data_IF_826929519851
#
_entry.id   IF_826929519851
#
_cell.length_a   1.000
_cell.length_b   1.000
_cell.length_c   1.000
_cell.angle_alpha   90.00
_cell.angle_beta   90.00
_cell.angle_gamma   90.00
#
_symmetry.space_group_name_H-M   'P 1'
#
loop_
_entity.id
_entity.type
_entity.pdbx_description
1 polymer ?
#
# COMPACT_ATOMS: atom_id res chain seq x y z
N UNK A 1 -49.66 -68.10 8.01
CA UNK A 1 -50.89 -67.99 8.32
C UNK A 1 -50.71 -66.72 9.45
N UNK A 2 -51.82 -65.95 9.22
CA UNK A 2 -52.20 -65.12 10.12
C UNK A 2 -51.40 -64.20 10.39
N UNK A 3 -51.53 -62.85 10.82
CA UNK A 3 -52.73 -61.67 10.66
C UNK A 3 -52.00 -60.20 11.64
N UNK A 4 -51.93 -59.30 10.49
CA UNK A 4 -52.40 -58.05 10.44
C UNK A 4 -53.24 -57.28 11.91
N UNK A 5 -52.71 -56.43 12.37
CA UNK A 5 -53.31 -55.00 11.71
C UNK A 5 -53.11 -53.43 12.38
N UNK A 6 -52.54 -52.65 11.61
CA UNK A 6 -53.48 -50.77 11.98
C UNK A 6 -52.24 -50.69 13.21
N UNK A 7 -52.03 -49.34 13.29
CA UNK A 7 -52.32 -47.90 12.72
C UNK A 7 -51.37 -47.03 12.97
N UNK A 8 -51.27 -46.04 11.90
CA UNK A 8 -50.34 -44.80 11.86
C UNK A 8 -50.76 -43.64 12.86
N UNK A 9 -49.72 -43.16 13.30
CA UNK A 9 -49.60 -41.41 13.45
C UNK A 9 -48.53 -41.11 12.70
N UNK A 10 -48.62 -40.00 11.86
CA UNK A 10 -47.43 -39.05 11.50
C UNK A 10 -46.84 -37.91 12.46
N UNK A 11 -45.81 -38.20 12.24
CA UNK A 11 -45.25 -36.21 12.59
C UNK A 11 -43.49 -36.72 11.97
N UNK A 12 -43.88 -35.81 10.78
CA UNK A 12 -42.71 -35.52 9.93
C UNK A 12 -41.71 -34.14 10.38
N UNK A 13 -40.66 -34.62 10.69
CA UNK A 13 -39.26 -33.24 10.77
C UNK A 13 -38.43 -33.85 9.83
N UNK A 14 -38.45 -33.32 8.03
CA UNK A 14 -37.08 -33.55 7.68
C UNK A 14 -36.00 -31.98 8.29
N UNK A 15 -34.94 -32.70 8.78
CA UNK A 15 -33.88 -32.01 8.31
C UNK A 15 -32.85 -32.03 7.81
N UNK A 16 -32.74 -31.38 6.48
CA UNK A 16 -31.25 -31.72 5.03
C UNK A 16 -30.62 -30.56 6.10
N UNK A 17 -29.56 -30.85 6.23
CA UNK A 17 -28.19 -30.45 6.41
C UNK A 17 -27.01 -30.43 5.15
N UNK A 18 -27.15 -29.40 4.65
CA UNK A 18 -26.38 -29.71 3.67
C UNK A 18 -26.03 -27.95 3.93
N UNK A 19 -24.27 -27.59 4.30
CA UNK A 19 -24.14 -26.22 4.06
C UNK A 19 -22.35 -26.36 3.79
N UNK A 20 -22.14 -26.28 2.42
CA UNK A 20 -20.61 -25.48 1.90
C UNK A 20 -20.41 -24.46 2.54
N UNK A 21 -19.50 -24.08 3.47
CA UNK A 21 -18.78 -22.59 4.06
C UNK A 21 -18.21 -21.93 2.87
N UNK A 22 -19.64 -21.02 2.40
CA UNK A 22 -18.89 -19.98 0.84
C UNK A 22 -18.72 -18.77 2.40
N UNK A 23 -17.85 -18.27 2.59
CA UNK A 23 -17.49 -17.39 3.41
C UNK A 23 -18.55 -16.24 2.61
N UNK A 24 -18.92 -15.31 3.58
CA UNK A 24 -20.01 -14.10 2.88
C UNK A 24 -18.96 -13.20 2.33
N UNK A 25 -18.33 -13.13 1.23
CA UNK A 25 -18.26 -11.92 0.73
C UNK A 25 -19.30 -10.67 1.28
N UNK A 26 -19.18 -9.59 1.12
CA UNK A 26 -20.18 -8.49 1.23
C UNK A 26 -21.09 -8.63 -0.21
N UNK A 27 -22.55 -9.40 0.21
CA UNK A 27 -23.02 -8.76 -1.06
C UNK A 27 -23.51 -7.40 -0.43
N UNK A 28 -23.66 -6.65 -1.61
CA UNK A 28 -24.44 -5.29 -1.10
C UNK A 28 -25.91 -5.22 -0.56
N UNK A 29 -25.79 -4.74 0.49
CA UNK A 29 -26.92 -4.58 1.71
C UNK A 29 -28.44 -4.52 0.99
N UNK A 30 -28.79 -5.39 0.45
CA UNK A 30 -30.58 -4.98 0.27
C UNK A 30 -31.10 -4.26 0.91
N UNK A 31 -31.75 -3.42 0.60
CA UNK A 31 -32.77 -2.66 1.43
C UNK A 31 -33.42 -2.97 2.29
N UNK A 32 -33.23 -2.79 3.76
CA UNK A 32 -33.78 -3.44 5.19
C UNK A 32 -33.99 -2.70 5.99
N UNK A 33 -34.97 -3.07 7.26
CA UNK A 33 -35.03 -2.31 8.62
C UNK A 33 -33.97 -2.83 9.37
N UNK A 34 -33.68 -1.95 10.09
CA UNK A 34 -32.34 -2.27 11.28
C UNK A 34 -32.66 -1.68 12.75
N UNK A 35 -33.23 -2.54 13.55
CA UNK A 35 -33.37 -2.00 14.95
C UNK A 35 -32.01 -1.84 15.44
N UNK A 36 -31.71 -0.36 16.21
CA UNK A 36 -30.70 0.28 16.35
C UNK A 36 -30.29 -0.69 18.05
N UNK A 37 -29.51 -1.38 17.90
CA UNK A 37 -28.46 -1.70 19.30
C UNK A 37 -28.35 -0.26 20.29
N UNK A 38 -27.74 -0.78 22.16
CA UNK A 38 -27.33 -0.30 22.93
C UNK A 38 -25.44 -0.10 22.42
N UNK A 39 -24.97 1.35 21.86
CA UNK A 39 -23.45 1.39 21.15
C UNK A 39 -23.40 1.64 20.09
N UNK A 40 -24.70 1.47 19.31
CA UNK A 40 -24.26 1.51 17.72
C UNK A 40 -24.74 3.17 17.53
N UNK A 41 -23.65 3.18 16.57
CA UNK A 41 -23.80 4.89 16.01
C UNK A 41 -24.15 4.84 14.71
N UNK A 42 -24.49 5.80 14.05
CA UNK A 42 -24.83 6.00 12.04
C UNK A 42 -23.75 5.73 11.57
N UNK A 43 -22.42 5.80 12.07
CA UNK A 43 -21.28 4.90 11.65
C UNK A 43 -21.31 3.66 11.84
N UNK A 44 -20.89 3.01 12.82
CA UNK A 44 -21.13 1.37 12.88
C UNK A 44 -22.01 0.05 11.98
N UNK A 45 -23.30 1.27 12.11
CA UNK A 45 -24.41 0.80 10.98
C UNK A 45 -23.80 1.19 9.55
N UNK A 46 -23.40 2.04 9.59
CA UNK A 46 -23.01 2.51 7.92
C UNK A 46 -22.53 1.90 7.43
N UNK A 47 -21.12 1.07 8.78
CA UNK A 47 -19.49 0.05 7.82
C UNK A 47 -20.41 -0.93 7.83
N UNK A 48 -21.33 -1.54 9.24
CA UNK A 48 -22.22 -2.73 9.00
C UNK A 48 -22.68 -3.03 7.44
N UNK A 49 -23.44 -2.12 6.98
CA UNK A 49 -24.05 -2.77 5.55
C UNK A 49 -23.69 -1.94 4.22
N UNK A 50 -22.78 -1.40 4.92
CA UNK A 50 -21.86 -0.39 3.30
C UNK A 50 -22.69 0.61 3.07
N UNK A 51 -23.51 1.26 4.24
CA UNK A 51 -24.38 2.38 3.57
C UNK A 51 -23.40 3.86 4.25
N UNK A 52 -23.24 4.91 3.89
CA UNK A 52 -22.52 6.20 4.71
C UNK A 52 -23.23 6.86 5.81
N UNK A 53 -23.21 7.63 6.62
CA UNK A 53 -23.51 8.23 7.71
C UNK A 53 -24.27 9.31 6.96
N UNK A 54 -24.16 9.91 5.80
CA UNK A 54 -25.01 10.87 5.39
C UNK A 54 -26.39 10.17 4.56
N UNK A 55 -26.17 9.11 3.96
CA UNK A 55 -27.19 8.33 3.22
C UNK A 55 -27.99 7.35 4.39
N UNK A 56 -27.76 7.09 5.56
CA UNK A 56 -28.64 7.05 6.65
C UNK A 56 -29.26 8.05 7.05
N UNK A 57 -28.61 9.50 7.12
CA UNK A 57 -29.14 10.11 8.08
C UNK A 57 -30.53 10.76 6.81
N UNK A 58 -30.18 10.61 4.84
CA UNK A 58 -31.04 11.18 4.44
C UNK A 58 -32.33 10.11 4.06
N UNK A 59 -32.26 9.05 3.89
CA UNK A 59 -32.67 7.82 4.03
C UNK A 59 -33.25 7.90 5.27
N UNK A 60 -33.39 7.91 6.51
CA UNK A 60 -34.23 8.44 7.80
C UNK A 60 -35.10 9.80 8.28
N UNK A 61 -34.85 10.63 6.89
CA UNK A 61 -35.50 12.44 7.43
C UNK A 61 -34.61 12.86 8.89
N UNK A 62 -32.93 11.94 9.42
CA UNK A 62 -32.60 12.55 11.07
C UNK A 62 -32.20 14.01 10.67
N UNK A 63 -32.33 14.87 11.90
CA UNK A 63 -31.66 16.16 11.63
C UNK A 63 -30.44 15.81 12.58
N UNK A 64 -29.53 15.05 12.72
CA UNK A 64 -28.24 15.18 13.38
C UNK A 64 -28.01 13.99 13.16
N UNK A 65 -27.18 13.40 13.54
CA UNK A 65 -26.21 11.64 13.63
C UNK A 65 -27.06 11.59 14.97
N UNK A 66 -27.61 11.53 15.70
CA UNK A 66 -28.27 11.08 17.10
C UNK A 66 -28.71 10.10 16.81
N UNK A 67 -28.96 9.02 17.65
CA UNK A 67 -29.74 7.55 17.38
C UNK A 67 -30.03 7.21 18.88
N UNK A 68 -31.21 6.31 18.85
CA UNK A 68 -31.13 5.55 20.15
C UNK A 68 -31.31 4.16 20.30
N UNK A 69 -31.27 3.41 20.86
CA UNK A 69 -31.58 1.50 21.08
C UNK A 69 -32.89 1.95 21.25
N UNK A 70 -33.64 0.76 19.97
CA UNK A 70 -34.68 0.26 19.86
C UNK A 70 -35.49 1.00 18.81
N UNK A 71 -34.56 2.52 18.37
CA UNK A 71 -35.19 3.19 17.18
C UNK A 71 -35.12 2.24 15.99
N UNK A 72 -36.16 2.11 15.06
CA UNK A 72 -35.83 1.72 13.57
C UNK A 72 -34.99 2.57 12.64
N UNK A 73 -33.77 2.08 11.99
CA UNK A 73 -33.75 2.76 11.23
C UNK A 73 -33.47 1.91 9.64
N UNK A 74 -34.17 2.44 8.64
CA UNK A 74 -34.14 2.04 7.32
C UNK A 74 -32.52 2.09 6.80
N UNK A 75 -31.89 0.57 6.09
CA UNK A 75 -31.09 0.98 5.66
C UNK A 75 -31.25 0.90 4.36
N UNK A 76 -31.20 1.93 3.18
CA UNK A 76 -31.03 1.87 2.13
C UNK A 76 -30.46 1.22 1.11
N UNK A 77 -30.47 0.62 0.12
CA UNK A 77 -29.64 -0.42 -0.37
C UNK A 77 -28.41 0.36 -0.64
N UNK A 78 -27.32 -0.46 -0.02
CA UNK A 78 -26.14 0.16 -0.46
C UNK A 78 -25.68 1.12 -2.13
N UNK A 79 -25.74 2.03 -2.53
CA UNK A 79 -25.71 2.64 -3.78
C UNK A 79 -24.72 1.84 -4.43
N UNK A 80 -25.13 1.73 -5.56
CA UNK A 80 -23.87 0.67 -6.52
C UNK A 80 -23.18 2.28 -6.55
N UNK A 81 -22.28 2.49 -5.79
CA UNK A 81 -21.22 3.56 -5.83
C UNK A 81 -21.05 3.38 -7.78
N UNK A 82 -21.00 3.98 -8.54
CA UNK A 82 -19.69 3.92 -9.70
C UNK A 82 -18.77 4.16 -8.33
N UNK A 83 -17.58 3.20 -7.95
CA UNK A 83 -16.23 3.98 -7.76
C UNK A 83 -15.97 4.67 -9.54
N UNK A 84 -16.37 5.88 -9.68
CA UNK A 84 -16.75 7.01 -10.51
C UNK A 84 -15.55 6.89 -11.62
N UNK A 85 -14.06 7.63 -10.78
CA UNK A 85 -13.11 7.67 -10.84
C UNK A 85 -11.94 6.71 -10.67
N UNK A 86 -11.69 6.29 -12.03
CA UNK A 86 -10.56 5.37 -11.74
C UNK A 86 -9.33 5.23 -10.81
N UNK A 87 -8.77 4.58 -10.14
CA UNK A 87 -8.09 4.94 -9.24
C UNK A 87 -6.12 4.20 -9.74
N UNK A 88 -5.02 5.34 -9.34
CA UNK A 88 -4.30 4.62 -9.57
C UNK A 88 -3.53 3.31 -8.74
N UNK A 89 -3.04 2.61 -9.86
CA UNK A 89 -2.22 1.62 -8.56
C UNK A 89 -0.87 1.21 -8.80
N UNK A 90 0.23 1.62 -8.17
CA UNK A 90 1.54 1.79 -8.28
C UNK A 90 2.03 0.70 -7.51
N UNK A 91 2.90 0.11 -8.25
CA UNK A 91 3.70 -1.26 -8.07
C UNK A 91 5.18 -0.83 -7.70
N UNK A 92 5.96 -0.89 -6.99
CA UNK A 92 7.32 -0.76 -6.75
C UNK A 92 8.09 -2.51 -7.35
N UNK A 93 8.81 -2.42 -8.56
CA UNK A 93 9.31 -3.62 -8.71
C UNK A 93 10.61 -3.92 -8.61
N UNK A 94 11.09 -4.61 -8.00
CA UNK A 94 12.35 -5.11 -7.42
C UNK A 94 13.13 -6.54 -8.33
N UNK A 95 13.75 -6.93 -8.66
CA UNK A 95 14.63 -7.97 -8.91
C UNK A 95 14.73 -9.00 -7.77
N UNK A 96 14.68 -10.32 -8.27
CA UNK A 96 14.61 -11.31 -7.45
C UNK A 96 16.35 -10.71 -6.18
N UNK A 97 15.70 -11.12 -4.55
CA UNK A 97 16.57 -10.67 -3.83
C UNK A 97 16.94 -11.83 -2.76
N UNK A 98 17.93 -12.64 -3.07
CA UNK A 98 18.49 -14.07 -2.63
C UNK A 98 16.92 -14.91 -2.72
N UNK A 99 16.15 -15.22 -1.24
CA UNK A 99 15.11 -15.84 -1.22
C UNK A 99 13.69 -15.55 -1.54
N UNK A 100 13.98 -14.26 -1.74
CA UNK A 100 12.89 -13.27 -1.57
C UNK A 100 12.35 -12.85 -3.20
N UNK A 101 10.73 -13.15 -3.34
CA UNK A 101 10.78 -13.46 -4.87
C UNK A 101 10.77 -12.05 -6.10
N UNK A 102 10.81 -12.09 -7.31
CA UNK A 102 11.10 -11.05 -8.08
C UNK A 102 9.83 -10.41 -8.33
N UNK A 103 9.81 -9.41 -8.70
CA UNK A 103 8.31 -8.78 -9.26
C UNK A 103 7.44 -9.21 -10.17
N UNK A 104 8.41 -9.54 -11.48
CA UNK A 104 8.26 -10.18 -12.81
C UNK A 104 7.15 -10.80 -12.96
N UNK A 105 6.55 -11.47 -12.15
CA UNK A 105 5.65 -12.75 -11.94
C UNK A 105 4.17 -12.07 -11.68
N UNK A 106 4.63 -11.34 -10.68
CA UNK A 106 3.08 -10.60 -9.75
C UNK A 106 2.85 -9.29 -11.17
N UNK A 107 3.88 -8.30 -11.41
CA UNK A 107 3.17 -7.72 -12.62
C UNK A 107 2.92 -8.05 -13.69
N UNK A 108 3.27 -9.20 -14.44
CA UNK A 108 2.41 -10.32 -15.80
C UNK A 108 1.32 -10.68 -15.27
N UNK A 109 1.03 -11.35 -13.98
CA UNK A 109 0.18 -12.11 -14.01
C UNK A 109 -1.26 -10.73 -13.22
N UNK A 110 -0.53 -9.79 -12.74
CA UNK A 110 -1.93 -8.93 -12.49
C UNK A 110 -1.92 -7.67 -13.47
N UNK A 111 -1.30 -7.25 -14.68
CA UNK A 111 -1.33 -6.08 -15.33
C UNK A 111 -2.57 -5.43 -15.42
N UNK A 112 -3.64 -5.91 -15.77
CA UNK A 112 -4.93 -5.12 -15.39
C UNK A 112 -5.35 -4.71 -14.21
N UNK A 113 -4.43 -4.74 -13.41
CA UNK A 113 -5.10 -4.00 -11.65
C UNK A 113 -3.92 -3.06 -11.72
N UNK A 114 -2.95 -3.00 -12.38
CA UNK A 114 -1.67 -1.70 -11.93
C UNK A 114 -1.62 -1.01 -13.39
N UNK A 115 -1.37 -0.17 -12.51
CA UNK A 115 -1.11 1.24 -13.76
C UNK A 115 0.01 2.08 -13.84
N UNK A 116 0.92 1.84 -12.87
CA UNK A 116 2.23 1.58 -13.15
C UNK A 116 3.29 0.72 -12.23
N UNK A 117 4.86 1.01 -12.93
CA UNK A 117 5.80 0.29 -12.11
C UNK A 117 6.91 1.04 -11.74
N UNK A 118 7.61 1.02 -10.65
CA UNK A 118 8.77 1.66 -10.12
C UNK A 118 9.53 1.42 -10.16
N UNK A 119 10.57 1.10 -10.98
CA UNK A 119 11.39 -0.19 -10.76
C UNK A 119 12.73 0.13 -10.08
N UNK A 120 13.29 -0.47 -8.71
CA UNK A 120 13.85 0.14 -7.95
C UNK A 120 15.52 -0.09 -8.43
N UNK A 121 16.17 0.60 -9.60
CA UNK A 121 17.29 -0.22 -10.11
C UNK A 121 18.56 1.30 -10.40
N UNK A 122 18.33 2.29 -9.68
CA UNK A 122 18.88 3.74 -10.09
C UNK A 122 19.46 3.80 -8.48
N UNK A 123 20.47 4.48 -7.83
CA UNK A 123 20.35 5.13 -7.36
C UNK A 123 21.44 6.53 -7.28
N UNK A 124 21.81 7.10 -6.53
CA UNK A 124 22.93 8.27 -5.98
C UNK A 124 24.32 7.46 -6.22
N UNK A 125 25.31 8.31 -7.39
CA UNK A 125 26.43 7.64 -7.61
C UNK A 125 27.26 8.19 -6.11
N UNK A 126 27.59 6.58 -5.40
CA UNK A 126 28.53 6.75 -4.50
C UNK A 126 29.87 7.45 -4.78
N UNK A 127 30.44 6.98 -6.18
CA UNK A 127 31.63 8.67 -5.90
C UNK A 127 31.44 9.90 -6.58
N UNK A 128 29.87 10.40 -6.29
CA UNK A 128 29.34 11.78 -6.62
C UNK A 128 30.18 12.49 -7.99
N UNK A 129 30.52 11.09 -8.94
CA UNK A 129 30.42 11.77 -10.23
C UNK A 129 29.35 11.37 -11.62
N UNK A 130 29.51 10.39 -11.58
CA UNK A 130 28.10 10.14 -12.32
C UNK A 130 26.92 10.42 -11.93
N UNK A 131 26.60 11.47 -10.57
CA UNK A 131 25.27 11.81 -10.43
C UNK A 131 24.50 10.46 -9.91
N UNK A 132 23.62 9.72 -10.88
CA UNK A 132 23.21 8.59 -10.97
C UNK A 132 23.82 7.01 -11.51
N UNK A 133 23.81 6.11 -10.85
CA UNK A 133 24.18 4.88 -11.40
C UNK A 133 23.13 3.84 -11.37
N UNK A 134 23.26 2.99 -11.83
CA UNK A 134 22.30 1.88 -12.02
C UNK A 134 22.88 0.84 -10.76
N UNK A 135 21.98 0.54 -9.62
CA UNK A 135 21.94 -0.53 -8.61
C UNK A 135 21.04 -1.80 -8.46
N UNK A 136 21.14 -1.89 -9.68
CA UNK A 136 20.82 -3.47 -10.14
C UNK A 136 21.48 -4.85 -9.19
N UNK A 137 20.78 -5.68 -8.63
CA UNK A 137 21.49 -7.14 -8.11
C UNK A 137 22.15 -7.64 -9.54
N UNK A 138 23.69 -7.95 -9.11
CA UNK A 138 23.88 -8.76 -10.03
C UNK A 138 24.15 -10.27 -10.31
N UNK A 139 23.20 -10.49 -9.72
CA UNK A 139 23.20 -12.15 -9.29
C UNK A 139 22.34 -12.81 -9.89
N UNK A 140 22.08 -12.32 -11.15
CA UNK A 140 21.41 -13.54 -12.15
C UNK A 140 20.57 -14.08 -12.36
N UNK A 141 19.43 -13.90 -11.47
CA UNK A 141 18.15 -15.20 -11.36
C UNK A 141 16.56 -14.45 -11.95
N UNK A 142 16.33 -12.95 -12.72
CA UNK A 142 15.50 -12.59 -13.23
C UNK A 142 15.68 -11.51 -14.12
N UNK A 143 16.98 -10.75 -14.51
CA UNK A 143 16.33 -9.51 -15.03
C UNK A 143 17.11 -9.50 -16.23
N UNK A 144 15.72 -9.54 -17.35
CA UNK A 144 15.84 -9.59 -18.20
C UNK A 144 16.40 -8.14 -18.68
N UNK A 145 16.98 -7.40 -20.24
CA UNK A 145 17.23 -6.46 -20.25
C UNK A 145 15.74 -5.13 -19.78
N UNK A 146 16.57 -4.02 -19.37
CA UNK A 146 15.69 -3.33 -18.77
C UNK A 146 14.69 -2.49 -19.60
N UNK A 147 14.54 -2.85 -20.75
CA UNK A 147 14.07 -2.27 -22.11
C UNK A 147 13.00 -3.50 -22.69
N UNK A 148 13.25 -4.98 -22.44
CA UNK A 148 12.60 -5.93 -22.12
C UNK A 148 11.38 -5.72 -21.24
N UNK A 149 12.02 -5.66 -19.72
CA UNK A 149 11.18 -5.59 -18.81
C UNK A 149 9.65 -4.44 -19.03
N UNK A 150 10.27 -3.28 -19.21
CA UNK A 150 9.80 -1.68 -19.66
C UNK A 150 8.58 -2.15 -21.11
N UNK A 151 9.06 -3.06 -22.22
CA UNK A 151 8.33 -3.26 -23.17
C UNK A 151 7.04 -3.99 -22.66
N UNK A 152 7.39 -5.02 -21.87
CA UNK A 152 6.66 -5.78 -21.32
C UNK A 152 5.55 -5.41 -20.65
N UNK A 153 5.83 -4.58 -19.58
CA UNK A 153 5.32 -3.50 -18.61
C UNK A 153 4.49 -2.69 -19.82
N UNK A 154 4.83 -2.14 -20.86
CA UNK A 154 3.95 -1.28 -21.63
C UNK A 154 2.76 -1.77 -22.45
N UNK A 155 3.17 -3.46 -23.29
CA UNK A 155 2.59 -4.30 -24.00
C UNK A 155 0.97 -4.26 -22.72
N UNK A 156 1.20 -4.37 -21.37
CA UNK A 156 -0.02 -4.28 -20.48
C UNK A 156 -0.55 -2.98 -20.12
N UNK A 157 -0.20 -1.55 -21.19
CA UNK A 157 -0.66 -0.34 -20.40
C UNK A 157 -0.26 -0.12 -19.09
N UNK A 158 0.58 -0.49 -19.06
CA UNK A 158 1.72 -0.37 -17.37
C UNK A 158 2.39 0.36 -17.61
N UNK A 159 2.61 1.79 -17.10
CA UNK A 159 3.33 2.73 -16.97
C UNK A 159 4.82 2.66 -16.38
N UNK A 160 6.20 2.79 -16.66
CA UNK A 160 7.33 2.61 -15.85
C UNK A 160 7.82 4.04 -15.49
N UNK A 161 8.32 4.48 -14.18
CA UNK A 161 8.92 5.15 -13.68
C UNK A 161 10.16 4.80 -13.27
N UNK A 162 11.43 5.33 -13.79
CA UNK A 162 12.31 5.21 -13.41
C UNK A 162 12.78 5.60 -11.68
N UNK A 163 12.87 4.60 -11.15
CA UNK A 163 12.54 5.15 -9.31
C UNK A 163 14.66 5.35 -9.38
N UNK A 164 14.89 6.70 -8.48
CA UNK A 164 16.24 7.04 -7.86
C UNK A 164 16.25 7.46 -6.75
N UNK A 165 17.08 6.30 -5.91
CA UNK A 165 16.74 6.18 -4.77
C UNK A 165 18.16 6.73 -4.30
N UNK A 166 18.56 7.09 -2.62
CA UNK A 166 19.82 7.51 -2.23
C UNK A 166 20.18 6.16 -1.01
N UNK A 167 19.45 5.17 -1.05
CA UNK A 167 20.01 3.91 0.00
C UNK A 167 21.43 3.37 -0.52
N UNK A 168 21.98 3.37 0.66
CA UNK A 168 22.90 2.29 0.34
C UNK A 168 23.19 1.31 1.14
N UNK A 169 23.08 0.27 0.88
CA UNK A 169 22.85 -0.89 2.05
C UNK A 169 24.17 -1.63 2.23
N UNK A 170 25.37 -1.17 1.43
CA UNK A 170 26.66 -1.97 1.70
C UNK A 170 27.88 -0.40 1.34
N UNK A 171 28.28 -0.22 2.51
CA UNK A 171 29.35 0.65 2.31
C UNK A 171 30.01 1.97 3.12
N UNK A 172 30.77 2.44 3.14
CA UNK A 172 31.40 3.71 3.61
C UNK A 172 30.16 5.25 3.40
N UNK A 173 29.62 5.08 2.32
CA UNK A 173 28.87 6.15 2.07
C UNK A 173 28.03 6.35 2.69
N UNK A 174 27.94 7.32 3.08
CA UNK A 174 26.34 8.40 3.62
C UNK A 174 25.36 8.97 2.25
N UNK A 175 24.29 7.70 2.83
CA UNK A 175 23.54 8.15 1.77
C UNK A 175 22.83 9.86 2.26
N UNK A 176 22.99 10.44 2.98
CA UNK A 176 22.05 11.38 3.50
C UNK A 176 23.16 12.91 3.13
N UNK A 177 24.61 12.61 2.96
CA UNK A 177 25.80 13.09 2.23
C UNK A 177 25.87 13.33 0.62
N UNK A 178 25.67 12.49 0.07
CA UNK A 178 24.97 12.41 -1.24
C UNK A 178 24.00 13.12 -1.88
N UNK A 179 22.83 12.95 -0.93
CA UNK A 179 21.79 13.73 -1.29
C UNK A 179 22.41 15.30 -0.98
N UNK A 180 22.76 15.80 0.28
CA UNK A 180 23.09 17.25 0.42
C UNK A 180 24.18 17.33 -0.68
N UNK A 181 25.18 16.94 -1.13
CA UNK A 181 26.07 17.31 -2.14
C UNK A 181 25.38 17.70 -3.28
N UNK A 182 24.32 16.31 -4.31
CA UNK A 182 23.21 16.61 -5.10
C UNK A 182 22.90 18.32 -4.75
N UNK A 183 22.28 18.20 -3.52
CA UNK A 183 20.94 19.25 -3.36
C UNK A 183 21.79 20.77 -3.35
N UNK A 184 23.05 20.90 -3.15
CA UNK A 184 23.88 22.42 -2.89
C UNK A 184 23.53 23.07 -3.65
N UNK A 185 23.44 23.16 -5.08
CA UNK A 185 23.42 24.33 -6.15
C UNK A 185 22.74 23.89 -7.01
N UNK A 186 22.53 24.93 -7.98
CA UNK A 186 21.81 24.71 -8.92
C UNK A 186 22.90 24.00 -10.25
N UNK A 187 23.95 24.37 -10.09
CA UNK A 187 24.58 23.14 -10.60
C UNK A 187 24.86 21.50 -10.79
N UNK A 188 24.85 21.45 -9.33
CA UNK A 188 24.92 20.17 -9.00
C UNK A 188 23.44 19.58 -9.33
N UNK A 189 22.01 19.91 -8.89
CA UNK A 189 21.15 19.76 -9.35
C UNK A 189 20.58 19.60 -10.81
N UNK A 190 21.19 20.21 -11.50
CA UNK A 190 20.90 20.34 -13.02
C UNK A 190 22.33 18.96 -13.45
N UNK A 191 22.92 18.99 -13.15
CA UNK A 191 23.76 17.53 -13.57
C UNK A 191 22.92 16.41 -13.57
N UNK A 192 22.25 16.59 -11.88
CA UNK A 192 21.11 15.23 -11.85
C UNK A 192 20.07 15.19 -12.76
N UNK A 193 19.49 15.85 -12.97
CA UNK A 193 18.39 16.53 -13.89
C UNK A 193 18.82 16.44 -15.17
N UNK A 194 19.85 16.12 -15.80
CA UNK A 194 20.72 16.57 -17.20
C UNK A 194 20.55 14.65 -17.22
N UNK A 195 21.59 13.58 -16.19
CA UNK A 195 21.44 12.64 -16.48
C UNK A 195 19.97 11.89 -16.26
N UNK A 196 19.13 11.72 -15.39
CA UNK A 196 17.63 11.55 -15.37
C UNK A 196 17.11 11.81 -16.55
N UNK A 197 16.86 12.66 -17.05
CA UNK A 197 16.50 12.86 -18.31
C UNK A 197 17.23 12.08 -19.77
N UNK A 198 18.31 12.14 -19.84
CA UNK A 198 18.49 11.16 -20.75
C UNK A 198 18.47 9.96 -20.01
N UNK A 199 18.57 9.11 -18.61
CA UNK A 199 18.06 7.79 -18.51
C UNK A 199 16.39 7.67 -19.18
N UNK A 200 15.33 8.32 -19.14
CA UNK A 200 13.68 8.54 -19.20
C UNK A 200 13.85 8.28 -20.88
N UNK A 201 15.16 9.04 -21.79
CA UNK A 201 14.39 9.37 -22.75
C UNK A 201 15.24 7.89 -23.77
N UNK A 202 17.04 7.65 -23.20
CA UNK A 202 17.09 6.16 -23.80
C UNK A 202 16.35 5.14 -23.72
N UNK A 203 16.14 4.96 -22.56
CA UNK A 203 14.95 3.49 -22.00
C UNK A 203 13.26 3.74 -22.15
N UNK A 204 12.89 4.57 -22.58
CA UNK A 204 11.68 4.91 -22.68
C UNK A 204 11.08 4.70 -21.70
N UNK A 205 11.54 5.48 -20.39
CA UNK A 205 10.59 5.46 -18.94
C UNK A 205 9.09 6.41 -19.52
N UNK A 206 8.23 6.30 -18.80
CA UNK A 206 7.35 7.51 -18.64
C UNK A 206 7.48 8.41 -18.01
N UNK A 207 8.21 8.24 -16.92
CA UNK A 207 8.78 9.87 -16.06
C UNK A 207 10.01 9.18 -14.75
N UNK A 208 9.30 9.80 -13.99
CA UNK A 208 10.50 9.64 -12.86
C UNK A 208 9.58 9.14 -11.37
N UNK A 209 10.28 8.27 -10.75
CA UNK A 209 9.84 8.43 -9.10
C UNK A 209 11.39 8.55 -8.51
N UNK A 210 10.69 9.62 -7.62
CA UNK A 210 12.27 9.87 -6.40
C UNK A 210 11.74 9.90 -4.86
N UNK A 211 12.61 8.76 -4.91
CA UNK A 211 12.90 8.12 -3.21
C UNK A 211 14.38 8.91 -3.12
N UNK A 212 14.15 9.67 -2.68
CA UNK A 212 15.84 10.24 -1.68
C UNK A 212 15.39 10.41 -0.10
N UNK A 213 15.45 9.84 0.33
CA UNK A 213 15.11 9.28 1.80
C UNK A 213 16.45 9.94 2.76
N UNK A 214 16.56 9.21 4.39
CA UNK A 214 17.47 9.82 4.83
C UNK A 214 17.80 11.58 4.53
N UNK A 215 17.23 12.27 4.17
CA UNK A 215 17.84 13.98 3.90
C UNK A 215 18.08 14.60 5.33
N UNK A 216 19.16 15.62 5.32
CA UNK A 216 18.94 16.29 6.98
C UNK A 216 18.48 17.46 6.49
N UNK A 217 17.66 17.94 7.84
CA UNK A 217 17.00 19.04 7.85
C UNK A 217 17.28 20.36 7.78
N UNK A 218 18.66 20.57 7.20
CA UNK A 218 19.60 21.13 6.85
C UNK A 218 19.33 21.71 5.45
N UNK A 219 18.95 20.60 4.45
CA UNK A 219 18.54 20.38 3.09
C UNK A 219 17.21 20.74 2.40
N UNK A 220 15.99 20.45 3.60
CA UNK A 220 14.49 20.72 3.39
C UNK A 220 14.26 21.62 1.92
N UNK A 221 14.95 22.93 2.25
CA UNK A 221 14.14 24.12 0.75
C UNK A 221 15.31 23.62 0.03
N UNK A 222 16.16 22.96 -0.13
CA UNK A 222 16.57 22.61 -1.09
C UNK A 222 16.09 20.76 -1.88
N UNK A 223 15.47 20.53 -0.95
CA UNK A 223 14.46 19.10 -1.88
C UNK A 223 13.51 19.98 -2.37
N UNK A 224 12.71 20.77 -1.82
CA UNK A 224 11.77 21.11 -2.38
C UNK A 224 11.49 22.00 -3.94
N UNK A 225 13.02 22.71 -3.61
CA UNK A 225 13.20 23.29 -4.99
C UNK A 225 13.96 22.47 -5.86
N UNK A 226 14.73 21.09 -5.74
CA UNK A 226 14.67 20.19 -6.22
C UNK A 226 13.75 19.43 -7.08
N UNK A 227 12.69 18.85 -6.60
CA UNK A 227 11.83 18.69 -6.92
C UNK A 227 10.70 19.89 -7.50
N UNK A 228 10.80 20.78 -7.56
CA UNK A 228 10.60 21.89 -8.21
C UNK A 228 11.17 21.80 -9.67
N UNK A 229 12.08 21.52 -9.56
CA UNK A 229 13.34 22.14 -10.88
C UNK A 229 12.85 20.55 -11.85
N UNK A 230 12.79 19.51 -11.51
CA UNK A 230 12.86 18.13 -11.89
C UNK A 230 11.13 18.33 -12.62
N UNK A 231 10.50 18.76 -11.96
CA UNK A 231 8.91 18.93 -12.28
C UNK A 231 8.68 19.82 -13.58
N UNK A 232 9.67 20.90 -13.57
CA UNK A 232 9.65 22.10 -14.38
C UNK A 232 10.15 21.67 -15.33
N UNK A 233 11.23 20.99 -15.33
CA UNK A 233 12.00 20.25 -16.71
C UNK A 233 11.26 19.21 -17.34
N UNK A 234 10.44 18.16 -16.71
CA UNK A 234 10.07 16.75 -16.99
C UNK A 234 8.51 17.20 -17.19
N UNK A 235 7.44 17.79 -16.55
CA UNK A 235 6.37 17.86 -16.80
C UNK A 235 5.97 18.16 -18.12
N UNK A 236 6.40 19.29 -18.56
CA UNK A 236 5.79 19.81 -20.08
C UNK A 236 6.68 19.12 -20.91
N UNK A 237 7.22 18.10 -20.81
CA UNK A 237 7.85 16.65 -22.07
C UNK A 237 6.79 15.72 -21.80
N UNK A 238 5.92 15.36 -21.08
CA UNK A 238 5.00 14.07 -20.53
C UNK A 238 5.26 13.31 -19.38
N UNK A 239 6.52 13.42 -19.18
CA UNK A 239 6.63 13.03 -18.38
C UNK A 239 6.80 12.85 -16.75
N UNK A 240 5.98 11.76 -16.20
CA UNK A 240 5.64 11.83 -14.70
C UNK A 240 6.91 12.36 -13.93
N UNK A 241 6.22 12.58 -12.59
CA UNK A 241 7.47 13.06 -11.68
C UNK A 241 6.49 12.69 -10.39
N UNK A 242 6.58 11.57 -9.65
CA UNK A 242 6.08 11.17 -8.44
C UNK A 242 7.29 11.38 -7.13
N UNK A 243 6.96 11.38 -6.23
CA UNK A 243 7.97 11.59 -4.88
C UNK A 243 7.78 10.78 -3.76
N UNK A 244 8.61 9.98 -3.32
CA UNK A 244 8.18 9.21 -1.89
C UNK A 244 8.56 9.90 -1.24
N UNK A 245 7.75 10.05 0.39
CA UNK A 245 7.85 10.74 1.25
C UNK A 245 7.66 9.93 2.58
N UNK A 246 8.34 9.81 4.00
CA UNK A 246 8.34 9.65 4.89
C UNK A 246 6.87 9.81 5.31
N UNK A 247 6.00 8.67 6.27
CA UNK A 247 4.36 9.04 6.93
C UNK A 247 4.98 10.21 8.12
N UNK A 248 3.92 11.26 7.99
CA UNK A 248 3.90 11.91 9.37
C UNK A 248 2.43 12.00 9.22
N UNK A 249 2.30 12.46 10.83
CA UNK A 249 0.68 12.92 11.30
C UNK A 249 0.90 14.39 11.65
N UNK A 250 1.99 15.03 11.63
CA UNK A 250 2.17 16.34 11.84
C UNK A 250 3.74 16.98 11.43
N UNK A 251 3.81 18.57 11.27
CA UNK A 251 5.27 18.93 10.71
C UNK A 251 6.22 19.12 11.76
N UNK A 252 6.82 17.63 11.91
CA UNK A 252 8.07 17.73 13.12
C UNK A 252 9.45 18.00 12.98
N UNK A 253 9.67 19.12 12.93
CA UNK A 253 11.11 19.41 12.57
C UNK A 253 12.17 19.30 13.28
N UNK A 254 11.65 18.91 14.67
CA UNK A 254 13.02 17.50 15.10
C UNK A 254 13.10 16.33 14.55
N UNK A 255 12.50 15.78 13.66
CA UNK A 255 12.15 14.22 13.31
C UNK A 255 13.44 14.10 12.21
N UNK A 256 14.56 13.68 12.31
CA UNK A 256 15.64 13.51 11.38
C UNK A 256 14.96 12.75 9.99
N UNK A 257 14.05 12.12 10.48
CA UNK A 257 13.35 10.90 8.71
C UNK A 257 12.66 12.03 8.51
N UNK A 258 11.65 12.52 9.18
CA UNK A 258 10.69 12.67 8.45
C UNK A 258 10.79 14.70 8.45
N UNK A 259 10.67 15.03 9.38
CA UNK A 259 11.48 16.60 9.32
C UNK A 259 11.79 17.22 7.78
N UNK A 260 12.80 16.65 7.02
CA UNK A 260 13.42 17.60 5.85
C UNK A 260 11.96 17.83 4.85
N UNK A 261 10.72 16.90 4.76
CA UNK A 261 10.29 16.38 3.65
C UNK A 261 8.90 17.65 3.77
N UNK A 262 8.82 19.02 3.25
CA UNK A 262 7.80 19.69 2.99
C UNK A 262 6.67 19.28 2.02
N UNK A 263 5.85 18.16 2.78
CA UNK A 263 4.56 17.78 1.81
C UNK A 263 3.89 19.09 1.21
N UNK A 264 3.29 20.19 1.70
CA UNK A 264 3.29 21.29 0.95
C UNK A 264 3.95 21.73 -0.79
N UNK A 265 5.31 21.97 -0.40
CA UNK A 265 6.08 22.14 -1.53
C UNK A 265 6.11 20.61 -2.52
N UNK A 266 6.53 19.56 -2.03
CA UNK A 266 6.10 18.48 -3.02
C UNK A 266 5.55 17.82 -3.60
N UNK A 267 3.59 18.70 -3.22
CA UNK A 267 2.64 18.33 -3.34
C UNK A 267 2.38 19.45 -4.32
N UNK A 268 2.79 20.26 -4.74
CA UNK A 268 2.38 21.30 -5.49
C UNK A 268 3.78 20.91 -6.80
N UNK A 269 4.52 20.51 -6.91
CA UNK A 269 5.37 19.93 -7.64
C UNK A 269 5.49 18.53 -8.16
N UNK A 270 4.78 18.34 -7.78
CA UNK A 270 4.31 16.66 -8.57
C UNK A 270 3.44 16.41 -8.96
N UNK A 271 2.96 14.81 -10.10
CA UNK A 271 1.55 14.65 -10.64
C UNK A 271 0.88 13.23 -9.44
N UNK A 272 2.23 12.70 -8.36
CA UNK A 272 1.67 12.14 -7.08
C UNK A 272 2.53 11.92 -5.99
N UNK A 273 2.28 11.93 -4.60
CA UNK A 273 3.34 12.07 -3.46
C UNK A 273 2.15 10.49 -2.89
N UNK A 274 3.60 9.92 -2.80
CA UNK A 274 3.41 8.11 -2.09
C UNK A 274 3.83 8.05 -1.23
N UNK A 275 3.67 8.39 -0.10
CA UNK A 275 3.43 8.29 1.07
C UNK A 275 3.56 6.39 1.64
N UNK A 276 4.85 6.67 1.97
CA UNK A 276 5.14 5.32 2.93
C UNK A 276 4.67 4.97 4.09
N UNK A 277 3.35 4.98 4.11
CA UNK A 277 2.70 4.35 5.18
C UNK A 277 2.93 3.02 5.83
N UNK A 278 3.99 2.89 6.03
CA UNK A 278 4.34 1.66 6.32
C UNK A 278 5.71 1.77 7.38
N UNK A 279 6.36 0.22 7.71
CA UNK A 279 7.52 0.61 8.64
C UNK A 279 7.21 1.65 10.04
N UNK A 280 5.99 1.50 10.74
CA UNK A 280 5.24 1.88 11.63
C UNK A 280 6.33 0.62 12.95
N UNK A 281 6.72 0.15 12.47
CA UNK A 281 7.41 -1.39 12.87
C UNK A 281 8.17 -1.59 12.31
N UNK A 282 9.56 -1.82 12.40
CA UNK A 282 10.43 -2.55 11.21
C UNK A 282 12.05 -2.46 12.25
N UNK A 283 13.21 -2.24 11.01
CA UNK A 283 14.23 -2.41 11.42
C UNK A 283 14.98 -1.65 13.07
N UNK A 284 14.02 -0.28 12.91
CA UNK A 284 14.08 0.42 14.15
C UNK A 284 13.95 0.47 15.02
N UNK A 285 12.40 -0.62 15.32
CA UNK A 285 11.60 -0.59 16.52
C UNK A 285 11.84 -1.95 17.10
N UNK A 286 11.22 -1.98 17.90
CA UNK A 286 10.40 -3.33 18.68
C UNK A 286 9.49 -4.03 17.52
N UNK A 287 9.29 -5.26 17.70
CA UNK A 287 7.42 -5.59 17.03
C UNK A 287 6.38 -5.04 17.51
N UNK A 288 5.89 -4.85 16.23
CA UNK A 288 4.70 -4.31 15.96
C UNK A 288 3.68 -4.21 14.33
N UNK A 289 2.62 -4.15 14.35
CA UNK A 289 2.24 -3.98 12.59
C UNK A 289 2.81 -3.31 12.03
N UNK A 290 3.25 -3.47 10.84
CA UNK A 290 3.63 -2.95 9.62
C UNK A 290 3.29 -1.73 9.44
N UNK A 291 1.64 -1.49 9.47
CA UNK A 291 1.22 -0.30 8.81
C UNK A 291 -0.43 -0.34 9.70
N UNK A 292 -0.43 -0.24 10.83
CA UNK A 292 -1.95 -0.11 12.04
C UNK A 292 -2.88 0.85 11.66
N UNK A 293 -3.72 0.53 11.26
CA UNK A 293 -5.02 1.16 10.33
C UNK A 293 -5.37 2.64 11.07
N UNK A 294 -4.78 3.24 12.69
CA UNK A 294 -5.08 4.01 13.31
C UNK A 294 -3.79 5.02 13.02
N UNK A 295 -2.87 4.52 13.01
CA UNK A 295 -1.56 5.51 12.52
C UNK A 295 -1.70 6.08 11.03
N UNK A 296 -2.14 4.85 10.06
CA UNK A 296 -2.54 5.15 8.43
C UNK A 296 -2.99 6.41 8.29
N UNK A 297 -4.38 6.02 9.41
CA UNK A 297 -5.42 7.24 9.24
C UNK A 297 -4.76 8.60 9.42
N UNK A 298 -4.19 8.75 11.01
CA UNK A 298 -3.69 9.73 11.04
C UNK A 298 -2.75 10.61 10.05
N UNK A 299 -2.37 9.55 9.78
CA UNK A 299 -0.95 10.09 8.47
C UNK A 299 -1.66 10.65 7.23
N UNK A 300 -2.73 9.76 6.64
CA UNK A 300 -3.51 10.41 5.70
C UNK A 300 -4.34 11.48 5.65
N UNK A 301 -4.85 11.93 7.51
CA UNK A 301 -5.81 12.99 7.50
C UNK A 301 -4.70 14.22 8.05
N UNK A 302 -3.13 13.91 7.94
CA UNK A 302 -2.04 14.93 8.06
C UNK A 302 -2.08 15.27 6.22
N UNK A 303 -1.71 14.11 5.48
CA UNK A 303 -1.06 14.64 4.47
C UNK A 303 -2.64 15.41 3.63
N UNK A 304 -3.70 15.02 3.73
CA UNK A 304 -4.60 15.46 3.19
C UNK A 304 -4.80 16.70 3.18
N UNK A 305 -4.27 17.42 4.32
CA UNK A 305 -4.51 18.95 4.89
C UNK A 305 -3.11 19.80 4.10
N UNK A 306 -2.48 19.16 3.67
CA UNK A 306 -0.82 19.50 3.14
C UNK A 306 -0.51 19.40 1.59
N UNK A 307 -1.80 18.15 0.98
CA UNK A 307 -1.24 17.47 -0.03
C UNK A 307 -2.82 17.81 -0.64
N UNK A 308 -2.94 18.08 -2.02
CA UNK A 308 -4.65 17.37 -2.81
C UNK A 308 -4.70 16.29 -2.83
N UNK A 309 -5.82 15.39 -2.50
CA UNK A 309 -6.00 14.10 -2.32
C UNK A 309 -6.27 13.31 -3.62
N UNK A 310 -6.35 13.89 -4.57
CA UNK A 310 -6.03 13.29 -6.34
C UNK A 310 -4.69 13.40 -7.00
N UNK A 311 -3.56 13.74 -5.89
CA UNK A 311 -2.14 13.61 -5.89
C UNK A 311 -1.59 12.23 -4.83
N UNK A 312 -2.49 11.96 -3.97
CA UNK A 312 -1.65 10.97 -2.79
C UNK A 312 -1.98 9.90 -2.98
N UNK A 313 -0.48 8.79 -3.06
CA UNK A 313 -0.73 7.52 -2.85
C UNK A 313 -0.99 6.75 -1.75
N UNK A 314 -1.69 6.14 -1.51
CA UNK A 314 -0.96 5.65 0.25
C UNK A 314 0.04 4.37 -0.35
N UNK A 315 0.79 4.23 0.67
CA UNK A 315 1.97 3.31 0.44
C UNK A 315 1.56 1.56 1.24
N UNK A 316 1.34 0.64 0.56
CA UNK A 316 0.87 -0.18 1.29
C UNK A 316 2.06 -1.14 1.32
N UNK A 317 2.18 -1.55 2.52
CA UNK A 317 3.14 -2.79 2.74
C UNK A 317 2.92 -4.15 2.30
N UNK A 318 3.49 -4.59 1.29
CA UNK A 318 3.25 -6.25 0.52
C UNK A 318 4.07 -6.96 1.49
N UNK A 319 4.63 -7.11 2.49
CA UNK A 319 5.24 -8.10 3.28
C UNK A 319 5.27 -8.06 4.55
N UNK A 320 5.99 -8.41 5.85
CA UNK A 320 5.86 -8.74 7.05
C UNK A 320 7.23 -9.12 7.73
N UNK A 321 7.74 -8.87 9.36
CA UNK A 321 8.78 -8.83 9.83
C UNK A 321 8.35 -9.80 10.82
N UNK A 322 9.47 -11.01 11.09
CA UNK A 322 9.83 -11.74 11.86
C UNK A 322 11.01 -11.60 12.96
N UNK A 323 10.61 -11.45 14.10
CA UNK A 323 11.40 -10.58 15.02
C UNK A 323 11.92 -12.21 16.10
N UNK A 324 13.16 -11.91 16.52
CA UNK A 324 13.33 -12.87 17.72
C UNK A 324 14.13 -11.87 18.94
N UNK A 325 13.25 -12.47 19.58
CA UNK A 325 13.86 -11.98 20.97
C UNK A 325 15.12 -12.27 21.70
N UNK A 326 15.64 -10.73 21.70
CA UNK A 326 17.26 -10.91 22.46
C UNK A 326 18.06 -10.46 21.11
N UNK A 327 17.58 -10.16 19.53
CA UNK A 327 18.25 -10.24 18.63
C UNK A 327 18.16 -8.67 18.03
N UNK A 328 19.25 -8.15 17.13
CA UNK A 328 18.84 -6.50 16.80
C UNK A 328 17.96 -6.73 15.53
N UNK A 329 16.68 -5.93 15.21
CA UNK A 329 16.47 -5.87 13.81
C UNK A 329 15.47 -7.62 13.52
N UNK A 330 14.28 -7.21 12.55
CA UNK A 330 13.68 -8.47 11.99
C UNK A 330 14.07 -9.03 11.00
N UNK A 331 13.66 -10.54 10.79
CA UNK A 331 14.23 -10.84 9.39
C UNK A 331 12.84 -10.28 8.62
N UNK A 332 12.67 -9.70 7.24
CA UNK A 332 12.29 -9.41 6.90
C UNK A 332 11.37 -10.61 5.46
N UNK A 333 10.60 -10.37 5.62
CA UNK A 333 9.39 -11.59 4.81
C UNK A 333 8.24 -11.05 4.02
N UNK A 334 8.29 -12.67 2.91
CA UNK A 334 6.96 -12.50 2.27
C UNK A 334 5.72 -13.26 2.95
N UNK A 335 4.72 -12.62 2.38
CA UNK A 335 3.39 -13.00 2.76
C UNK A 335 3.41 -14.21 2.83
N UNK A 336 3.82 -15.15 1.92
CA UNK A 336 3.89 -16.81 1.92
C UNK A 336 4.76 -17.35 2.76
N UNK A 337 6.33 -16.50 2.73
CA UNK A 337 7.01 -17.17 3.87
C UNK A 337 6.52 -17.07 5.10
N UNK A 338 5.66 -15.69 5.10
CA UNK A 338 5.21 -15.41 6.50
C UNK A 338 3.86 -17.06 7.58
N UNK A 339 3.22 -17.13 6.18
CA UNK A 339 2.33 -18.28 5.81
C UNK A 339 3.08 -19.57 6.39
N UNK A 340 4.06 -20.03 5.40
CA UNK A 340 5.12 -21.14 5.23
C UNK A 340 5.77 -21.74 6.62
N UNK A 341 6.07 -20.17 7.56
CA UNK A 341 6.45 -20.26 9.06
C UNK A 341 5.42 -20.63 9.49
N UNK A 342 4.49 -20.02 10.13
CA UNK A 342 3.46 -20.39 11.02
C UNK A 342 3.07 -21.84 10.83
N UNK A 343 2.45 -22.39 9.82
CA UNK A 343 2.54 -23.48 9.30
C UNK A 343 3.05 -24.73 10.14
N UNK A 344 5.49 -24.24 9.57
CA UNK A 344 6.18 -25.21 10.02
C UNK A 344 6.05 -25.27 11.38
N UNK A 345 5.72 -24.11 12.34
CA UNK A 345 5.92 -23.88 13.78
C UNK A 345 4.93 -23.99 14.57
N UNK A 346 3.86 -24.48 13.72
CA UNK A 346 2.00 -25.04 14.25
C UNK A 346 1.76 -23.52 15.03
N UNK A 347 1.89 -22.83 14.13
CA UNK A 347 1.80 -21.77 15.36
C UNK A 347 -0.07 -20.96 14.64
N UNK A 348 -0.37 -20.47 15.67
CA UNK A 348 -2.09 -19.61 14.89
C UNK A 348 -2.25 -18.28 14.33
N UNK A 349 -2.01 -18.25 13.32
CA UNK A 349 -2.17 -16.68 12.56
C UNK A 349 -3.24 -15.77 13.46
N UNK A 350 -3.43 -14.98 13.89
CA UNK A 350 -4.22 -14.18 14.72
C UNK A 350 -4.74 -12.76 13.86
N UNK A 351 -5.78 -12.38 14.28
CA UNK A 351 -6.04 -11.17 14.11
C UNK A 351 -6.24 -9.91 15.09
N UNK A 352 -5.25 -8.86 14.68
CA UNK A 352 -5.28 -8.00 15.77
C UNK A 352 -6.23 -6.97 15.33
N UNK A 353 -7.90 -6.91 15.74
CA UNK A 353 -8.72 -5.88 16.04
C UNK A 353 -8.63 -4.68 15.84
N UNK A 354 -7.51 -3.66 17.10
CA UNK A 354 -7.36 -2.84 16.72
C UNK A 354 -6.12 -2.04 16.02
N UNK A 355 -4.96 -2.60 15.49
CA UNK A 355 -4.30 -2.51 14.29
C UNK A 355 -4.69 -3.02 12.94
N UNK A 356 -5.65 -4.03 12.94
CA UNK A 356 -6.32 -4.30 11.60
C UNK A 356 -5.01 -5.14 10.85
N UNK A 357 -4.13 -6.25 12.05
CA UNK A 357 -3.26 -6.24 10.57
C UNK A 357 -2.73 -7.90 11.69
N UNK A 358 -2.47 -9.08 10.88
CA UNK A 358 -2.28 -10.60 11.03
C UNK A 358 -0.74 -10.87 11.81
N UNK A 359 -0.99 -11.16 12.51
CA UNK A 359 0.25 -12.09 13.33
C UNK A 359 0.51 -13.32 13.77
N UNK A 360 1.46 -13.47 14.28
CA UNK A 360 1.68 -14.87 15.19
C UNK A 360 2.68 -14.70 16.04
N UNK A 361 2.59 -15.64 16.65
CA UNK A 361 3.82 -15.86 18.01
C UNK A 361 4.34 -17.52 18.20
N UNK A 362 5.49 -17.56 18.13
CA UNK A 362 6.39 -19.10 18.26
C UNK A 362 7.50 -19.05 18.99
N UNK A 363 8.03 -20.15 19.35
CA UNK A 363 9.35 -20.37 19.89
C UNK A 363 10.21 -21.38 18.96
N UNK A 364 11.34 -21.12 18.87
CA UNK A 364 12.36 -21.66 17.88
C UNK A 364 12.60 -22.81 18.63
N UNK A 365 13.66 -23.79 17.70
CA UNK A 365 14.47 -24.92 18.67
C UNK A 365 14.97 -24.51 19.87
N UNK A 366 15.82 -23.28 19.77
CA UNK A 366 16.25 -22.86 20.90
C UNK A 366 15.21 -22.45 22.02
N UNK A 367 14.17 -22.38 21.78
CA UNK A 367 13.39 -21.74 23.07
C UNK A 367 13.30 -20.57 23.35
N UNK A 368 14.05 -19.40 22.11
CA UNK A 368 13.92 -18.18 21.85
C UNK A 368 12.62 -17.40 21.49
N UNK A 369 11.43 -16.66 21.65
CA UNK A 369 10.44 -16.56 21.12
C UNK A 369 10.27 -15.52 20.12
N UNK A 370 9.71 -15.96 18.95
CA UNK A 370 9.48 -14.91 18.15
C UNK A 370 7.55 -14.37 17.96
N UNK A 371 7.76 -12.68 17.51
CA UNK A 371 6.58 -12.50 16.92
C UNK A 371 6.68 -12.02 15.61
N UNK A 372 5.76 -12.12 14.71
CA UNK A 372 5.84 -11.83 13.50
C UNK A 372 4.08 -11.56 12.94
N UNK A 373 4.89 -9.91 12.58
CA UNK A 373 3.48 -9.08 11.81
C UNK A 373 3.45 -9.21 10.18
N UNK A 374 2.70 -9.35 9.40
CA UNK A 374 2.51 -9.26 8.05
C UNK A 374 1.28 -8.58 7.80
N UNK A 375 1.28 -8.75 6.61
CA UNK A 375 -0.17 -7.78 5.75
C UNK A 375 -0.86 -8.98 4.54
N UNK A 376 -2.28 -8.64 4.51
CA UNK A 376 -3.07 -9.93 4.14
C UNK A 376 -4.09 -9.10 2.93
N UNK A 377 -5.09 -9.35 2.35
CA UNK A 377 -5.83 -9.50 1.28
C UNK A 377 -7.09 -8.27 2.27
N UNK A 378 -7.17 -8.69 3.88
CA UNK A 378 -8.00 -8.05 4.31
C UNK A 378 -7.21 -6.45 4.91
N UNK A 379 -6.18 -6.89 5.51
CA UNK A 379 -5.38 -5.29 5.98
C UNK A 379 -5.52 -4.38 5.08
N UNK A 380 -5.63 -4.92 3.64
CA UNK A 380 -4.97 -4.28 2.23
C UNK A 380 -6.87 -3.39 2.27
N UNK A 381 -8.02 -4.54 2.75
CA UNK A 381 -9.12 -3.87 2.45
C UNK A 381 -9.90 -2.70 3.15
N UNK A 382 -9.20 -2.75 4.64
CA UNK A 382 -9.43 -1.68 5.42
C UNK A 382 -8.51 -0.47 5.14
N UNK A 383 -7.73 -0.75 4.53
CA UNK A 383 -6.33 1.05 4.00
C UNK A 383 -6.79 1.18 2.59
N UNK A 384 -7.75 0.44 1.78
CA UNK A 384 -9.05 0.94 0.83
C UNK A 384 -9.96 1.85 1.31
N UNK A 385 -10.42 1.63 2.49
CA UNK A 385 -11.32 2.16 3.13
C UNK A 385 -11.15 3.62 3.08
N UNK A 386 -9.99 4.02 3.57
CA UNK A 386 -8.95 5.01 3.82
C UNK A 386 -8.84 5.63 2.19
N UNK A 387 -8.95 5.35 1.60
CA UNK A 387 -8.51 5.62 0.07
C UNK A 387 -9.82 6.02 -0.17
N UNK A 388 -10.63 5.41 -0.25
CA UNK A 388 -12.53 6.12 -0.69
C UNK A 388 -12.64 6.82 0.66
N UNK A 389 -12.50 7.25 1.47
CA UNK A 389 -13.13 8.15 2.29
C UNK A 389 -12.01 8.85 2.32
N UNK A 390 -11.07 9.51 2.11
CA UNK A 390 -10.45 10.62 1.82
C UNK A 390 -10.08 10.54 0.02
N UNK A 391 -10.89 10.15 -0.61
CA UNK A 391 -10.64 10.58 -2.26
C UNK A 391 -9.28 10.76 -2.56
N UNK A 392 -8.68 9.88 -2.20
CA UNK A 392 -6.64 9.63 -2.72
C UNK A 392 -7.07 9.03 -3.82
N UNK A 393 -5.78 9.52 -4.83
CA UNK A 393 -5.57 9.46 -6.26
C UNK A 393 -5.70 7.48 -6.30
N UNK A 394 -5.23 7.36 -5.59
CA UNK A 394 -4.61 5.50 -5.01
C UNK A 394 -3.42 4.93 -4.11
N UNK A 395 -3.06 3.93 -4.57
CA UNK A 395 -2.24 3.09 -3.53
C UNK A 395 -0.60 3.32 -4.48
N UNK A 396 0.35 2.76 -3.77
CA UNK A 396 1.46 2.32 -4.19
C UNK A 396 2.02 0.73 -3.01
N UNK A 397 2.20 -0.31 -3.86
CA UNK A 397 2.64 -1.62 -3.05
C UNK A 397 4.21 -1.83 -3.16
N UNK A 398 4.68 -1.57 -2.12
CA UNK A 398 6.00 -1.94 -1.33
C UNK A 398 5.68 -3.86 -0.97
N UNK A 399 6.27 -4.70 -1.79
CA UNK A 399 6.59 -4.40 -3.31
C UNK A 399 6.16 -5.39 -4.02
N UNK A 400 5.63 -5.63 -5.09
CA UNK A 400 5.69 -6.42 -6.17
C UNK A 400 5.85 -7.82 -5.87
N UNK A 401 5.58 -9.10 -5.71
CA UNK A 401 5.60 -10.57 -5.82
C UNK A 401 5.75 -10.80 -4.00
N UNK A 402 5.70 -9.89 -3.32
CA UNK A 402 6.16 -10.29 -2.11
C UNK A 402 4.46 -10.40 -1.13
N UNK A 403 3.35 -9.64 -1.87
CA UNK A 403 2.00 -9.36 -1.22
C UNK A 403 1.64 -10.33 -1.45
N UNK A 404 0.09 -11.13 -0.22
CA UNK A 404 -1.09 -11.72 -0.36
C UNK A 404 -1.15 -11.73 -1.84
N UNK A 405 -1.27 -13.16 -2.79
CA UNK A 405 -1.96 -13.05 -4.06
C UNK A 405 -3.51 -12.67 -3.86
N UNK A 406 -4.25 -12.52 -2.60
CA UNK A 406 -5.39 -11.95 -2.72
C UNK A 406 -5.68 -10.58 -2.63
N UNK A 407 -4.47 -9.98 -2.40
CA UNK A 407 -4.56 -8.56 -2.94
C UNK A 407 -5.45 -8.64 -4.15
N UNK A 408 -4.81 -8.97 -5.30
CA UNK A 408 -5.20 -8.59 -6.34
C UNK A 408 -6.49 -8.86 -7.06
N UNK A 409 -7.24 -9.69 -6.08
CA UNK A 409 -9.02 -10.01 -6.11
C UNK A 409 -9.54 -9.54 -5.02
N UNK A 410 -9.00 -8.62 -4.65
CA UNK A 410 -9.42 -7.06 -3.41
C UNK A 410 -9.24 -6.32 -4.67
N UNK A 411 -8.51 -6.06 -5.01
CA UNK A 411 -8.28 -4.89 -5.92
C UNK A 411 -9.23 -4.67 -7.33
N UNK A 412 -9.19 -5.96 -8.02
CA UNK A 412 -10.14 -5.95 -9.03
C UNK A 412 -11.33 -5.72 -8.70
N UNK A 413 -11.98 -6.40 -7.77
CA UNK A 413 -13.47 -6.11 -7.15
C UNK A 413 -13.65 -3.88 -6.50
N UNK A 414 -12.55 -4.24 -5.74
CA UNK A 414 -12.80 -2.65 -5.42
C UNK A 414 -12.33 -1.40 -6.09
N UNK A 415 -11.75 -1.65 -7.29
CA UNK A 415 -10.55 -0.34 -7.51
C UNK A 415 -10.79 -0.41 -9.40
N UNK A 416 -11.56 0.29 -10.18
CA UNK A 416 -11.34 0.34 -11.39
C UNK A 416 -10.06 1.14 -11.72
N UNK A 417 -9.07 0.53 -12.19
CA UNK A 417 -7.36 1.04 -12.45
C UNK A 417 -7.89 1.79 -13.78
N UNK A 418 -6.92 3.41 -12.81
CA UNK A 418 -6.38 3.86 -14.15
C UNK A 418 -5.17 3.76 -15.35
N UNK A 419 -5.63 3.74 -16.72
CA UNK A 419 -4.37 2.56 -17.31
C UNK A 419 -4.34 4.13 -17.93
N UNK A 420 -2.94 3.99 -19.08
CA UNK A 420 -2.65 5.09 -19.88
C UNK A 420 -2.45 4.38 -20.92
N UNK A 421 -3.54 4.69 -22.20
CA UNK A 421 -3.37 3.92 -23.77
C UNK A 421 -1.97 4.29 -24.07
N UNK A 422 -1.44 3.41 -24.07
CA UNK A 422 -0.04 2.90 -24.71
C UNK A 422 -0.23 2.87 -26.56
N UNK A 423 -0.30 4.25 -27.43
CA UNK A 423 -0.80 4.26 -28.59
C UNK A 423 0.60 3.35 -29.79
#
# INVERSE_FOLDING_TARGET
>A
MVKAKTTAVILLCIAILLAVSVLPGASPAMAQNYTIRAGDTLFSIGQKFGVQVGDLITANNLSSDMIYPEQRLWIPPAPLRPSGSPRYVLGFYVDQENDLPCSYGSMTANGSQISAVAPFWYRLAPDGQEAIEESRAPDGTGAGNPKAIISEAHKNNIQVLALIHNMIYAGWVDGAALASAMLENTQTRGVFINKLENIIKEYGYDGVNLDIENIRLADRDKFSLFVKEVFQRLAPQGYKVTVCVPAKTHDNLQSSWSGPFDYAQIGMYSHSVIIMTYDEHGYSSGPGPIASSGWVRDVVKYAAQNIPPEKILLGIPGYGFDWTAGQAGPRYISYEQAVALAQSQQANILWDDSSQAPYFQYRDTGNRGHEVWFENAFSLGNKLDLVDEYDLKGIAIWRLGMEDPGVWDVLGCRIKTEKTSMD
#
